data_IF_389924306086
#
_entry.id   IF_389924306086
#
_cell.length_a   1.000
_cell.length_b   1.000
_cell.length_c   1.000
_cell.angle_alpha   90.00
_cell.angle_beta   90.00
_cell.angle_gamma   90.00
#
_symmetry.space_group_name_H-M   'P 1'
#
loop_
_entity.id
_entity.type
_entity.pdbx_description
1 polymer ?
#
# COMPACT_ATOMS: atom_id res chain seq x y z
N UNK A 1 42.81 -11.90 23.68
CA UNK A 1 41.71 -11.58 22.88
C UNK A 1 41.41 -10.86 21.71
N UNK A 2 41.03 -11.80 21.02
CA UNK A 2 40.34 -11.91 19.42
C UNK A 2 39.40 -10.70 19.06
N UNK A 3 39.89 -9.50 18.41
CA UNK A 3 39.05 -8.50 17.93
C UNK A 3 38.02 -8.90 16.54
N UNK A 4 37.04 -9.94 16.81
CA UNK A 4 35.73 -10.13 15.95
C UNK A 4 35.92 -9.12 15.12
N UNK A 5 36.48 -9.16 13.93
CA UNK A 5 36.29 -7.89 13.06
C UNK A 5 34.97 -8.02 12.23
N UNK A 6 34.12 -7.81 12.65
CA UNK A 6 32.45 -6.95 12.60
C UNK A 6 32.97 -6.53 11.67
N UNK A 7 32.38 -7.21 10.05
CA UNK A 7 32.38 -6.25 9.04
C UNK A 7 31.21 -6.09 8.76
N UNK A 8 30.77 -4.38 8.07
CA UNK A 8 29.51 -3.82 7.95
C UNK A 8 28.90 -4.62 7.22
N UNK A 9 27.11 -4.89 7.82
CA UNK A 9 27.09 -5.29 6.94
C UNK A 9 26.64 -4.73 5.20
N UNK A 10 26.87 -5.96 3.90
CA UNK A 10 27.14 -5.10 3.03
C UNK A 10 25.77 -4.32 2.14
N UNK A 11 26.04 -3.51 1.20
CA UNK A 11 24.52 -2.95 1.10
C UNK A 11 23.82 -3.96 0.00
N UNK A 12 22.42 -3.93 0.40
CA UNK A 12 21.45 -4.93 -0.49
C UNK A 12 21.13 -4.34 -2.00
N UNK A 13 21.95 -4.97 -3.06
CA UNK A 13 21.97 -4.72 -4.25
C UNK A 13 20.74 -5.04 -5.13
N UNK A 14 19.51 -4.78 -5.61
CA UNK A 14 18.12 -5.30 -5.87
C UNK A 14 18.73 -5.24 -7.33
N UNK A 15 19.76 -5.04 -8.12
CA UNK A 15 19.92 -4.96 -9.58
C UNK A 15 20.83 -3.41 -10.07
N UNK A 16 21.17 -3.75 -11.27
CA UNK A 16 21.10 -1.77 -11.76
C UNK A 16 21.56 -0.96 -10.83
N UNK A 17 22.49 -1.37 -9.68
CA UNK A 17 23.14 -0.71 -8.43
C UNK A 17 22.12 0.34 -8.13
N UNK A 18 20.80 -0.08 -7.82
CA UNK A 18 19.61 0.31 -7.18
C UNK A 18 19.26 -0.42 -5.73
N UNK A 19 19.46 0.27 -4.74
CA UNK A 19 19.20 -0.04 -3.48
C UNK A 19 18.06 -0.05 -3.19
N UNK A 20 17.11 -0.88 -1.26
CA UNK A 20 16.34 -0.31 -0.86
C UNK A 20 15.77 1.07 -0.37
N UNK A 21 16.93 1.97 -0.26
CA UNK A 21 17.09 3.37 -0.13
C UNK A 21 16.77 4.03 -1.49
N UNK A 22 17.31 3.89 -2.29
CA UNK A 22 16.61 4.58 -3.76
C UNK A 22 15.48 4.39 -3.90
N UNK A 23 14.47 2.93 -3.56
CA UNK A 23 13.15 2.56 -3.80
C UNK A 23 12.28 3.27 -3.10
N UNK A 24 12.88 3.27 -1.82
CA UNK A 24 12.15 4.14 -0.80
C UNK A 24 11.78 5.74 -1.35
N UNK A 25 13.09 6.43 -1.55
CA UNK A 25 12.90 7.79 -1.85
C UNK A 25 12.49 8.17 -3.02
N UNK A 26 12.48 7.52 -4.33
CA UNK A 26 11.28 7.36 -5.33
C UNK A 26 10.36 7.22 -5.16
N UNK A 27 9.51 6.39 -4.10
CA UNK A 27 8.38 6.30 -4.16
C UNK A 27 7.74 7.48 -3.37
N UNK A 28 8.64 8.13 -2.70
CA UNK A 28 8.08 9.53 -1.59
C UNK A 28 8.47 10.66 -3.06
N UNK A 29 9.23 10.77 -3.63
CA UNK A 29 9.63 11.72 -4.59
C UNK A 29 8.18 11.75 -5.59
N UNK A 30 7.70 10.73 -5.81
CA UNK A 30 6.72 10.36 -7.21
C UNK A 30 5.23 10.70 -6.09
N UNK A 31 5.33 9.95 -4.78
CA UNK A 31 3.84 10.67 -4.05
C UNK A 31 3.92 12.33 -4.12
N UNK A 32 5.17 13.15 -3.74
CA UNK A 32 5.65 14.71 -4.41
C UNK A 32 4.91 15.33 -5.57
N UNK A 33 5.65 14.20 -6.17
CA UNK A 33 4.96 14.52 -7.91
C UNK A 33 3.58 14.89 -7.80
N UNK A 34 3.18 13.38 -7.36
CA UNK A 34 1.44 13.32 -7.26
C UNK A 34 0.75 14.45 -7.13
N UNK A 35 1.15 14.66 -5.43
CA UNK A 35 0.34 15.57 -4.20
C UNK A 35 0.33 16.87 -5.33
N UNK A 36 1.94 17.41 -6.16
CA UNK A 36 1.81 18.83 -6.79
C UNK A 36 0.66 18.49 -7.86
N UNK A 37 0.89 18.25 -8.68
CA UNK A 37 -0.33 17.99 -9.89
C UNK A 37 -1.96 17.49 -9.21
N UNK A 38 -2.13 16.94 -7.89
CA UNK A 38 -3.04 16.85 -7.16
C UNK A 38 -3.73 18.88 -6.93
N UNK A 39 -3.27 19.60 -6.81
CA UNK A 39 -3.30 21.01 -5.72
C UNK A 39 -4.66 21.36 -6.38
N UNK A 40 -5.21 21.15 -7.65
CA UNK A 40 -5.49 21.81 -8.48
C UNK A 40 -6.83 20.88 -9.09
N UNK A 41 -7.57 19.55 -8.96
CA UNK A 41 -8.81 19.06 -9.11
C UNK A 41 -9.34 18.46 -8.17
N UNK A 42 -10.89 18.37 -8.52
CA UNK A 42 -12.13 18.04 -7.05
C UNK A 42 -11.92 16.79 -6.81
N UNK A 43 -11.46 15.91 -7.86
CA UNK A 43 -11.25 14.43 -7.70
C UNK A 43 -10.11 14.27 -8.67
N UNK A 44 -9.18 12.57 -8.14
CA UNK A 44 -8.44 12.77 -9.19
C UNK A 44 -8.72 11.04 -9.44
N UNK A 45 -8.44 11.60 -10.88
CA UNK A 45 -8.42 10.20 -11.48
C UNK A 45 -6.97 9.50 -11.17
N UNK A 46 -7.52 7.89 -11.35
CA UNK A 46 -6.54 7.47 -11.06
C UNK A 46 -5.37 7.33 -12.56
N UNK A 47 -4.61 7.96 -11.97
CA UNK A 47 -2.96 8.22 -13.38
C UNK A 47 -2.02 6.73 -13.56
N UNK A 48 -2.71 6.09 -14.23
CA UNK A 48 -2.23 4.62 -14.47
C UNK A 48 -0.96 5.04 -14.63
N UNK A 49 -0.24 5.78 -15.49
CA UNK A 49 0.98 5.91 -15.99
C UNK A 49 2.12 6.76 -14.55
N UNK A 50 1.18 6.74 -13.68
CA UNK A 50 2.33 7.13 -12.26
C UNK A 50 2.33 5.94 -11.88
N UNK A 51 1.48 5.51 -11.39
CA UNK A 51 1.47 4.09 -11.07
C UNK A 51 1.94 3.12 -11.26
N UNK A 52 1.95 2.63 -12.66
CA UNK A 52 3.45 2.12 -13.11
C UNK A 52 4.41 2.12 -13.15
N UNK A 53 5.24 3.23 -12.57
CA UNK A 53 6.66 3.06 -12.66
C UNK A 53 7.08 2.95 -11.27
N UNK A 54 5.73 3.56 -10.14
CA UNK A 54 6.01 3.27 -8.48
C UNK A 54 5.62 2.06 -8.99
N UNK A 55 4.93 0.88 -9.58
CA UNK A 55 5.04 -0.86 -9.39
C UNK A 55 6.23 -0.88 -9.98
N UNK A 56 6.84 -0.87 -11.30
CA UNK A 56 8.02 -1.16 -11.33
C UNK A 56 9.31 -1.27 -10.23
N UNK A 57 9.11 -0.18 -9.43
CA UNK A 57 10.00 -0.09 -8.30
C UNK A 57 9.71 -1.14 -7.12
N UNK A 58 8.43 -1.24 -7.06
CA UNK A 58 8.09 -2.21 -6.02
C UNK A 58 8.02 -3.75 -6.44
N UNK A 59 8.09 -3.90 -8.13
CA UNK A 59 9.30 -5.36 -8.38
C UNK A 59 10.32 -5.64 -8.27
N UNK A 60 11.33 -4.60 -7.92
CA UNK A 60 12.53 -4.97 -7.59
C UNK A 60 12.24 -6.07 -6.05
N UNK A 61 11.59 -5.75 -5.17
CA UNK A 61 11.68 -6.27 -3.50
C UNK A 61 11.56 -7.57 -3.38
N UNK A 62 10.70 -8.46 -4.67
CA UNK A 62 10.44 -9.50 -3.67
C UNK A 62 11.46 -10.57 -3.33
N UNK A 63 12.69 -10.16 -4.04
CA UNK A 63 14.55 -10.61 -2.87
C UNK A 63 14.42 -10.17 -1.69
N UNK A 64 14.18 -8.92 -1.45
CA UNK A 64 14.56 -7.90 -0.20
C UNK A 64 13.67 -8.70 1.01
N UNK A 65 14.75 -9.20 2.15
CA UNK A 65 13.86 -9.86 3.48
C UNK A 65 12.67 -8.65 3.94
N UNK A 66 11.66 -8.94 4.40
CA UNK A 66 11.34 -7.59 4.82
C UNK A 66 11.62 -7.26 6.01
N UNK A 67 12.00 -7.45 7.16
CA UNK A 67 13.06 -7.10 7.98
C UNK A 67 14.15 -5.90 7.76
N UNK A 68 14.41 -5.85 6.84
CA UNK A 68 15.55 -5.14 6.09
C UNK A 68 14.50 -3.69 5.43
N UNK A 69 13.34 -4.11 4.90
CA UNK A 69 12.58 -2.97 4.86
C UNK A 69 12.08 -2.41 6.34
N UNK A 70 11.63 -3.12 7.02
CA UNK A 70 11.34 -2.75 8.54
C UNK A 70 12.23 -1.80 9.03
N UNK A 71 14.07 -2.29 9.17
CA UNK A 71 14.96 -1.42 9.30
C UNK A 71 14.92 -0.20 8.98
N UNK A 72 14.89 -0.12 7.43
CA UNK A 72 14.92 1.44 6.80
C UNK A 72 13.75 2.10 7.08
N UNK A 73 12.18 1.44 6.98
CA UNK A 73 11.54 2.43 8.03
C UNK A 73 11.33 2.54 8.79
N UNK A 74 12.10 2.21 9.88
CA UNK A 74 12.54 2.77 11.33
C UNK A 74 13.20 3.91 11.54
N UNK A 75 14.34 3.47 10.52
CA UNK A 75 15.60 4.60 10.41
C UNK A 75 15.11 5.71 9.60
N UNK A 76 14.23 5.91 8.35
CA UNK A 76 13.99 6.58 7.36
C UNK A 76 12.50 7.71 8.09
N UNK A 77 11.69 6.64 8.86
CA UNK A 77 10.33 7.00 9.55
C UNK A 77 9.42 6.22 8.68
N UNK A 78 8.41 6.03 9.49
CA UNK A 78 7.07 4.98 9.17
C UNK A 78 6.40 6.30 7.90
N UNK A 79 5.83 5.66 6.37
CA UNK A 79 4.62 6.04 5.68
C UNK A 79 3.76 5.10 5.12
N UNK A 80 2.57 5.16 5.04
CA UNK A 80 1.70 4.22 4.41
C UNK A 80 2.27 3.82 2.80
N UNK A 81 3.08 4.42 2.60
CA UNK A 81 3.95 3.95 0.85
C UNK A 81 5.21 2.71 1.42
N UNK A 82 5.90 3.07 2.70
CA UNK A 82 6.91 2.67 3.11
C UNK A 82 5.86 1.01 3.68
N UNK A 83 4.52 1.22 4.28
CA UNK A 83 3.66 0.01 4.65
C UNK A 83 3.40 -0.55 3.36
N UNK A 84 2.80 -0.43 1.88
CA UNK A 84 2.62 -0.72 1.33
C UNK A 84 3.08 -1.67 0.66
N UNK A 85 4.95 -1.25 0.56
CA UNK A 85 5.74 -1.91 -0.04
C UNK A 85 6.61 -2.88 0.59
N UNK A 86 5.46 -3.21 1.99
CA UNK A 86 6.18 -4.81 2.93
C UNK A 86 5.22 -5.82 1.95
N UNK A 87 4.48 -5.56 1.05
CA UNK A 87 3.57 -6.77 0.64
C UNK A 87 4.70 -7.12 -0.40
N UNK A 88 5.46 -6.60 -1.04
CA UNK A 88 6.23 -7.07 -2.22
C UNK A 88 7.69 -7.57 -1.37
N UNK A 89 8.20 -7.41 -0.53
CA UNK A 89 9.19 -8.04 0.43
C UNK A 89 9.02 -8.96 0.25
N UNK A 90 10.39 -10.22 0.52
CA UNK A 90 10.36 -11.52 1.05
C UNK A 90 9.72 -11.45 1.80
N UNK A 91 8.92 -12.65 2.33
CA UNK A 91 8.30 -13.12 3.38
C UNK A 91 7.28 -11.66 4.01
N UNK A 92 7.06 -10.97 3.67
CA UNK A 92 6.48 -9.41 4.00
C UNK A 92 4.73 -10.11 4.05
N UNK A 93 4.15 -9.58 4.50
CA UNK A 93 2.32 -10.14 4.16
C UNK A 93 1.23 -8.82 4.29
N UNK A 94 0.50 -9.04 3.86
CA UNK A 94 -0.62 -7.84 3.83
C UNK A 94 -1.31 -7.48 5.30
N UNK A 95 -1.08 -8.31 6.28
CA UNK A 95 -0.74 -8.52 7.39
C UNK A 95 -0.04 -7.25 8.22
N UNK A 96 0.77 -7.43 7.81
CA UNK A 96 2.05 -6.35 7.95
C UNK A 96 1.42 -4.83 7.77
N UNK A 97 0.92 -4.63 6.44
CA UNK A 97 0.92 -3.30 5.57
C UNK A 97 -0.49 -3.20 6.61
N UNK A 98 -1.27 -3.77 7.17
CA UNK A 98 -2.79 -3.36 7.14
C UNK A 98 -2.13 -2.72 9.21
N UNK A 99 -1.36 -3.49 9.10
CA UNK A 99 -1.23 -2.60 10.71
C UNK A 99 0.04 -1.55 10.95
N UNK A 100 0.71 -0.87 9.65
CA UNK A 100 1.29 0.01 9.64
C UNK A 100 -0.19 1.49 9.34
N UNK A 101 -1.00 0.91 8.72
CA UNK A 101 -1.97 1.87 7.91
C UNK A 101 -2.84 1.90 9.64
N UNK A 102 -2.98 1.21 10.66
CA UNK A 102 -3.83 1.15 11.47
C UNK A 102 -3.08 2.08 12.88
N UNK A 103 -1.56 1.88 13.13
CA UNK A 103 -0.58 2.49 13.78
C UNK A 103 -0.83 4.10 13.44
N UNK A 104 -0.47 4.18 11.79
CA UNK A 104 -0.46 5.51 11.47
C UNK A 104 -1.89 6.18 11.34
N UNK A 105 -2.94 5.55 12.02
CA UNK A 105 -4.37 6.05 11.90
C UNK A 105 -4.89 6.44 10.64
N UNK A 106 -4.27 6.07 9.42
CA UNK A 106 -4.48 6.64 8.37
C UNK A 106 -5.32 6.21 7.54
N UNK A 107 -6.88 6.59 7.01
CA UNK A 107 -7.75 5.71 6.54
C UNK A 107 -7.69 6.07 5.38
N UNK A 108 -7.78 5.55 4.05
CA UNK A 108 -8.01 5.53 2.91
C UNK A 108 -9.34 6.27 2.42
N UNK A 109 -9.13 7.31 1.33
CA UNK A 109 -10.60 7.75 0.97
C UNK A 109 -10.56 8.48 -0.34
N UNK A 110 -11.17 8.47 -1.41
CA UNK A 110 -11.50 8.57 -2.52
C UNK A 110 -10.59 10.19 -3.17
N UNK A 111 -9.65 9.95 -3.70
CA UNK A 111 -8.50 11.58 -4.41
C UNK A 111 -7.84 10.91 -3.11
N UNK A 112 -7.22 11.04 -1.83
CA UNK A 112 -6.42 10.87 -1.10
C UNK A 112 -5.42 10.26 -1.25
N UNK A 113 -3.94 10.29 -0.66
CA UNK A 113 -3.11 10.38 -0.79
C UNK A 113 -2.34 8.84 -0.48
N UNK A 114 -3.80 8.30 0.55
CA UNK A 114 -3.56 7.24 1.54
C UNK A 114 -4.17 6.31 0.30
N UNK A 115 -5.01 6.60 -0.44
CA UNK A 115 -6.04 5.71 -1.42
C UNK A 115 -4.72 5.32 -2.21
N UNK A 116 -3.90 6.02 -2.71
CA UNK A 116 -2.77 5.88 -3.46
C UNK A 116 -1.79 5.01 -3.23
N UNK A 117 -1.55 5.07 -1.65
CA UNK A 117 -0.38 4.30 -1.02
C UNK A 117 -1.22 3.14 -0.91
N UNK A 118 -2.57 2.63 -0.55
CA UNK A 118 -2.56 1.29 -1.13
C UNK A 118 -3.25 0.65 -2.62
N UNK A 119 -3.27 1.14 -3.12
CA UNK A 119 -2.90 1.07 -4.08
C UNK A 119 -2.33 0.52 -4.86
N UNK A 120 -1.07 1.22 -4.45
CA UNK A 120 0.76 0.38 -4.89
C UNK A 120 0.82 -0.52 -3.55
N UNK A 121 -0.21 -1.80 -3.19
CA UNK A 121 -0.17 -2.81 -2.32
C UNK A 121 -0.19 -4.44 -3.30
N UNK A 122 0.62 -5.11 -3.25
CA UNK A 122 0.85 -6.29 -4.19
C UNK A 122 -0.35 -6.73 -4.49
N UNK A 123 -1.04 -6.96 -5.57
CA UNK A 123 -2.20 -7.32 -5.87
C UNK A 123 -2.36 -8.88 -5.53
N UNK A 124 -1.23 -9.90 -5.57
CA UNK A 124 -1.24 -11.51 -5.44
C UNK A 124 -1.10 -11.62 -3.61
N UNK A 125 -0.81 -10.63 -2.98
CA UNK A 125 -1.10 -10.35 -1.49
C UNK A 125 -2.67 -10.42 -1.33
N UNK A 126 -3.61 -9.61 -2.08
CA UNK A 126 -5.01 -9.17 -1.80
C UNK A 126 -5.76 -10.54 -1.64
N UNK A 127 -6.76 -10.66 -0.91
CA UNK A 127 -7.72 -11.56 -0.96
C UNK A 127 -9.05 -11.10 -1.89
N UNK A 128 -9.93 -12.35 -2.06
CA UNK A 128 -11.38 -12.22 -2.79
C UNK A 128 -11.67 -10.78 -2.54
N UNK A 129 -11.74 -10.28 -4.16
CA UNK A 129 -12.74 -9.14 -4.15
C UNK A 129 -14.30 -9.38 -3.53
N UNK A 130 -14.42 -9.43 -2.43
CA UNK A 130 -15.81 -9.64 -1.97
C UNK A 130 -16.22 -9.16 -0.67
N UNK A 131 -17.07 -8.20 -0.29
CA UNK A 131 -17.36 -6.95 0.43
C UNK A 131 -17.30 -7.95 1.77
N UNK A 132 -17.65 -9.47 1.86
CA UNK A 132 -17.58 -10.09 2.94
C UNK A 132 -16.29 -10.83 3.39
N UNK A 133 -15.39 -11.15 2.50
CA UNK A 133 -14.06 -11.36 2.41
C UNK A 133 -13.04 -10.41 3.44
N UNK A 134 -13.37 -8.79 2.24
CA UNK A 134 -12.91 -7.95 2.38
C UNK A 134 -12.81 -7.19 4.17
N UNK A 135 -13.99 -7.75 4.75
CA UNK A 135 -14.24 -7.49 5.93
C UNK A 135 -13.95 -8.26 6.58
N UNK A 136 -13.99 -9.22 6.69
CA UNK A 136 -13.36 -10.74 7.36
C UNK A 136 -11.91 -10.67 7.56
N UNK A 137 -10.84 -10.18 6.56
CA UNK A 137 -9.67 -10.14 6.37
C UNK A 137 -9.42 -8.63 7.15
N UNK A 138 -10.24 -7.60 6.67
CA UNK A 138 -9.92 -6.02 6.99
C UNK A 138 -9.94 -5.78 8.65
N UNK A 139 -10.78 -7.35 9.58
CA UNK A 139 -10.92 -6.69 10.71
C UNK A 139 -11.68 -5.45 11.30
N UNK A 140 -11.53 -3.94 10.78
CA UNK A 140 -11.68 -3.15 11.16
C UNK A 140 -12.21 -2.48 10.24
N UNK A 141 -12.41 -1.17 9.90
CA UNK A 141 -12.50 0.19 9.27
C UNK A 141 -11.63 0.70 8.41
N UNK A 142 -10.15 0.44 9.08
CA UNK A 142 -9.73 1.37 8.50
C UNK A 142 -8.67 0.05 7.44
N UNK A 143 -8.95 -1.44 8.21
CA UNK A 143 -8.54 -2.36 7.03
C UNK A 143 -9.20 -2.84 5.48
N UNK A 144 -10.52 -2.40 5.93
CA UNK A 144 -11.05 -2.88 5.44
C UNK A 144 -10.89 -1.97 3.84
N UNK A 145 -11.27 -0.32 4.28
CA UNK A 145 -10.65 0.80 3.62
C UNK A 145 -9.62 0.66 2.46
N UNK A 146 -8.53 -0.03 3.11
CA UNK A 146 -7.25 0.19 2.59
C UNK A 146 -7.43 -1.53 1.67
N UNK A 147 -8.32 -2.77 1.78
CA UNK A 147 -8.53 -3.70 0.74
C UNK A 147 -9.90 -2.97 -0.11
N UNK A 148 -9.94 -2.04 -0.03
CA UNK A 148 -11.10 -1.82 -0.92
C UNK A 148 -10.19 -0.64 -2.08
N UNK A 149 -9.48 -0.05 -1.21
CA UNK A 149 -8.54 1.15 -2.14
C UNK A 149 -7.20 0.05 -3.12
N UNK A 150 -7.20 -0.58 -2.51
CA UNK A 150 -5.74 -1.30 -3.14
C UNK A 150 -6.29 -1.85 -4.71
N UNK A 151 -7.96 -1.91 -5.02
CA UNK A 151 -8.28 -2.34 -6.49
C UNK A 151 -8.66 -0.64 -6.98
N UNK A 152 -9.30 -1.02 -7.87
CA UNK A 152 -9.93 -0.22 -8.72
C UNK A 152 -11.19 -1.04 -9.09
N UNK A 153 -11.27 -2.37 -9.61
CA UNK A 153 -13.15 -3.02 -9.25
C UNK A 153 -13.87 -3.00 -8.13
N UNK A 154 -14.94 -2.67 -8.31
CA UNK A 154 -15.45 -2.55 -7.18
C UNK A 154 -15.92 -4.02 -6.57
N UNK A 155 -16.15 -4.32 -5.53
CA UNK A 155 -16.18 -5.53 -4.57
C UNK A 155 -17.26 -6.15 -5.01
N UNK A 156 -17.77 -7.52 -5.25
CA UNK A 156 -18.92 -7.84 -5.04
C UNK A 156 -19.69 -7.97 -3.91
N UNK A 157 -20.60 -7.19 -3.44
CA UNK A 157 -21.59 -6.66 -3.05
C UNK A 157 -22.81 -7.84 -2.35
N UNK A 158 -21.85 -8.80 -1.72
CA UNK A 158 -22.28 -10.23 -1.51
C UNK A 158 -22.40 -10.62 -0.05
N UNK A 159 -23.20 -9.68 0.79
CA UNK A 159 -23.83 -9.54 1.78
C UNK A 159 -25.19 -8.77 1.84
N UNK A 160 -26.20 -8.81 2.67
CA UNK A 160 -27.19 -8.37 2.63
C UNK A 160 -27.61 -6.48 2.50
N UNK A 161 -28.31 -6.06 2.13
CA UNK A 161 -28.66 -4.53 1.36
C UNK A 161 -28.95 -3.70 2.97
N UNK A 162 -29.09 -4.45 4.20
CA UNK A 162 -28.83 -3.50 5.36
C UNK A 162 -27.39 -3.33 5.91
N UNK A 163 -27.05 -4.06 5.82
CA UNK A 163 -24.87 -4.40 5.95
C UNK A 163 -24.59 -3.56 5.28
N UNK A 164 -25.04 -3.20 3.80
CA UNK A 164 -24.63 -2.36 3.57
C UNK A 164 -24.29 -0.97 3.38
N UNK A 165 -25.79 -0.92 4.03
CA UNK A 165 -26.21 0.47 4.60
C UNK A 165 -26.01 0.63 5.92
N UNK A 166 -25.25 -0.24 6.91
CA UNK A 166 -25.05 -0.01 7.99
C UNK A 166 -23.56 0.42 8.13
N UNK A 167 -22.59 0.38 6.86
CA UNK A 167 -20.97 0.76 6.69
C UNK A 167 -21.20 1.67 7.27
N UNK A 168 -19.68 2.20 7.36
CA UNK A 168 -19.27 3.35 7.35
C UNK A 168 -19.33 4.71 6.28
N UNK A 169 -19.46 5.52 6.38
CA UNK A 169 -19.46 6.70 4.98
C UNK A 169 -18.57 6.66 3.89
N UNK A 170 -17.14 6.08 5.05
CA UNK A 170 -15.86 6.15 4.02
C UNK A 170 -15.82 4.78 3.11
N UNK A 171 -16.36 4.28 3.88
CA UNK A 171 -16.09 2.96 3.07
C UNK A 171 -17.39 2.75 2.20
N UNK A 172 -18.65 3.28 2.45
CA UNK A 172 -19.09 3.45 1.29
C UNK A 172 -19.11 4.32 0.07
N UNK A 173 -18.19 5.28 0.35
CA UNK A 173 -17.42 6.36 -0.61
C UNK A 173 -16.67 6.14 -1.28
N UNK A 174 -15.88 5.11 -0.79
CA UNK A 174 -14.61 3.68 -1.67
C UNK A 174 -15.63 3.15 -2.29
N UNK A 175 -16.46 2.32 -2.16
CA UNK A 175 -17.34 1.07 -2.58
C UNK A 175 -17.49 2.09 -4.46
N UNK A 176 -18.52 3.31 -4.02
CA UNK A 176 -19.18 3.90 -5.36
C UNK A 176 -17.77 4.58 -5.80
N UNK A 177 -17.11 4.98 -5.06
CA UNK A 177 -16.15 5.26 -6.39
C UNK A 177 -14.90 3.80 -6.89
N UNK A 178 -15.14 3.37 -6.81
CA UNK A 178 -14.70 1.90 -7.66
C UNK A 178 -15.66 1.58 -9.02
N UNK A 179 -14.97 1.50 -9.90
CA UNK A 179 -15.61 1.25 -11.18
C UNK A 179 -16.36 -0.58 -11.10
N UNK A 180 -17.50 0.04 -11.55
CA UNK A 180 -18.28 -1.78 -11.91
C UNK A 180 -17.61 -2.42 -12.74
N UNK A 181 -17.10 -3.86 -12.27
CA UNK A 181 -17.27 -4.95 -13.49
C UNK A 181 -18.38 -5.24 -14.28
N UNK A 182 -17.75 -5.21 -15.60
CA UNK A 182 -18.72 -5.64 -16.40
C UNK A 182 -18.84 -6.82 -16.66
#
# INVERSE_FOLDING_TARGET
MTAQNTALPQPISLGDGLTPVDIWQSLHASERSWIAKAGGAPRFVFNENADSSDRMLLEMLPALPVRRWFDLCNGAGWTVLGGAALSWCKEGSLGDVLHVFRELKLMPEPGNAWERAASLINPAALPENRLSALMAFGKDEIGVCVLIAARQERPALDVPSEQVAALLPSIRALIESRIAAF
#
